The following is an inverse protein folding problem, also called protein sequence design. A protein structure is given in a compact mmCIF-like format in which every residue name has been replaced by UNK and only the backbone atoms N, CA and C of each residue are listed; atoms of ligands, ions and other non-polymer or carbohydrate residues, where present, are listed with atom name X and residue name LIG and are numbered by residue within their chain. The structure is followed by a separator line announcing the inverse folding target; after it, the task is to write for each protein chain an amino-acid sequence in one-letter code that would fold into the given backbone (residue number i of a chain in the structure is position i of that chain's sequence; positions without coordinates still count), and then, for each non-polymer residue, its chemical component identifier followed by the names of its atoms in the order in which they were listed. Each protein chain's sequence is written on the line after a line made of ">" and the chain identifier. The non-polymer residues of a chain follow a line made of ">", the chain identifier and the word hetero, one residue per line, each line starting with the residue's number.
data_IF_550908790187
#
_entry.id   IF_550908790187
#
_cell.length_a   1.000
_cell.length_b   1.000
_cell.length_c   1.000
_cell.angle_alpha   90.00
_cell.angle_beta   90.00
_cell.angle_gamma   90.00
#
_symmetry.space_group_name_H-M   'P 1'
#
loop_
_entity.id
_entity.type
_entity.pdbx_description
1 polymer ?
#
# COMPACT_ATOMS: atom_id res chain seq x y z
N UNK A 1 -56.37 -61.21 31.12
CA UNK A 1 -57.77 -60.53 30.73
C UNK A 1 -57.43 -58.74 30.46
N UNK A 2 -57.83 -58.88 28.88
CA UNK A 2 -58.20 -57.68 28.62
C UNK A 2 -57.57 -55.99 28.43
N UNK A 3 -57.40 -55.73 27.88
CA UNK A 3 -57.85 -55.06 26.35
C UNK A 3 -57.38 -53.74 26.08
N UNK A 4 -56.65 -53.31 24.88
CA UNK A 4 -56.94 -52.04 24.02
C UNK A 4 -57.79 -51.59 23.50
N UNK A 5 -58.69 -49.97 23.28
CA UNK A 5 -58.25 -49.94 22.12
C UNK A 5 -57.98 -48.46 21.78
N UNK A 6 -57.08 -47.16 21.90
CA UNK A 6 -57.36 -47.00 19.92
C UNK A 6 -58.57 -45.83 20.02
N UNK A 7 -57.80 -45.16 18.89
CA UNK A 7 -58.32 -43.99 18.36
C UNK A 7 -59.43 -43.73 18.04
N UNK A 8 -59.93 -42.31 17.39
CA UNK A 8 -59.47 -41.56 16.09
C UNK A 8 -60.27 -40.30 16.11
N UNK A 9 -59.51 -39.41 15.06
CA UNK A 9 -60.16 -38.06 14.71
C UNK A 9 -61.63 -38.05 14.34
N UNK A 10 -62.57 -36.76 14.14
CA UNK A 10 -62.32 -35.74 13.02
C UNK A 10 -62.77 -34.57 13.39
N UNK A 11 -61.86 -33.26 12.97
CA UNK A 11 -61.94 -32.61 11.53
C UNK A 11 -63.70 -31.80 11.79
N UNK A 12 -64.15 -30.29 11.28
CA UNK A 12 -63.80 -30.12 10.58
C UNK A 12 -64.28 -28.38 10.65
N UNK A 13 -63.41 -27.09 10.50
CA UNK A 13 -64.12 -25.49 10.16
C UNK A 13 -65.22 -25.14 11.15
N UNK A 14 -64.58 -23.83 11.34
CA UNK A 14 -65.00 -22.43 10.65
C UNK A 14 -64.00 -21.34 10.89
N UNK A 15 -63.82 -20.63 9.87
CA UNK A 15 -63.31 -19.87 9.44
C UNK A 15 -62.72 -18.36 10.54
N UNK A 16 -61.40 -17.98 10.57
CA UNK A 16 -61.45 -16.48 11.35
C UNK A 16 -60.48 -16.06 10.59
N UNK A 17 -60.58 -14.74 9.87
CA UNK A 17 -58.75 -13.98 8.83
C UNK A 17 -58.95 -12.90 9.97
N UNK A 18 -57.70 -12.35 9.46
CA UNK A 18 -55.98 -11.49 9.92
C UNK A 18 -55.99 -10.95 11.40
N UNK A 19 -54.94 -10.79 11.47
CA UNK A 19 -54.31 -9.91 12.72
C UNK A 19 -52.94 -10.34 12.66
N UNK A 20 -51.37 -10.82 11.75
CA UNK A 20 -50.44 -11.13 11.78
C UNK A 20 -49.37 -9.64 12.03
N UNK A 21 -49.64 -9.75 13.06
CA UNK A 21 -48.10 -8.43 13.71
C UNK A 21 -46.52 -8.95 13.48
N UNK A 22 -46.54 -8.51 12.06
CA UNK A 22 -44.87 -8.96 11.65
C UNK A 22 -43.95 -7.92 12.77
N UNK A 23 -43.55 -8.08 13.54
CA UNK A 23 -42.16 -7.57 14.63
C UNK A 23 -41.24 -7.74 13.67
N UNK A 24 -40.71 -6.87 12.64
CA UNK A 24 -39.37 -6.60 12.29
C UNK A 24 -38.21 -6.33 13.26
N UNK A 25 -37.69 -7.22 13.10
CA UNK A 25 -36.12 -6.71 13.81
C UNK A 25 -35.42 -6.04 12.96
N UNK A 26 -35.99 -4.64 12.69
CA UNK A 26 -34.60 -4.11 12.38
C UNK A 26 -33.44 -4.19 12.67
N UNK A 27 -32.12 -4.54 12.45
CA UNK A 27 -31.14 -4.24 12.94
C UNK A 27 -30.51 -2.91 12.80
N UNK A 28 -30.51 -2.06 13.70
CA UNK A 28 -29.94 -0.78 13.77
C UNK A 28 -28.29 -0.81 13.16
N UNK A 29 -28.27 -1.01 11.98
CA UNK A 29 -27.34 -0.08 11.35
C UNK A 29 -27.02 1.18 11.57
N UNK A 30 -25.78 1.89 12.26
CA UNK A 30 -26.03 3.23 12.91
C UNK A 30 -26.08 3.83 11.04
N UNK A 31 -26.49 4.71 10.89
CA UNK A 31 -26.32 5.85 9.75
C UNK A 31 -25.10 6.26 10.19
N UNK A 32 -24.44 6.05 9.12
CA UNK A 32 -22.95 7.09 9.15
C UNK A 32 -23.50 8.59 9.02
N UNK A 33 -23.10 8.94 9.49
CA UNK A 33 -22.97 10.57 9.71
C UNK A 33 -23.39 11.54 8.29
N UNK A 34 -24.18 11.70 7.88
CA UNK A 34 -24.26 12.07 6.38
C UNK A 34 -23.50 12.99 6.34
N UNK A 35 -22.19 12.98 4.86
CA UNK A 35 -21.82 13.98 4.24
C UNK A 35 -19.97 13.28 3.98
N UNK A 36 -19.38 12.24 4.87
CA UNK A 36 -18.25 11.80 4.57
C UNK A 36 -17.92 10.97 3.16
N UNK A 37 -16.94 10.88 2.55
CA UNK A 37 -17.29 10.49 0.93
C UNK A 37 -15.74 9.02 1.91
N UNK A 38 -15.63 8.23 1.20
CA UNK A 38 -15.36 6.60 1.53
C UNK A 38 -14.14 6.42 1.18
N UNK A 39 -13.57 6.94 -0.27
CA UNK A 39 -12.51 6.93 -1.00
C UNK A 39 -11.97 8.00 -1.58
N UNK A 40 -10.82 8.34 -1.88
CA UNK A 40 -10.20 9.19 -2.59
C UNK A 40 -9.20 8.64 -3.67
N UNK A 41 -9.78 9.70 -4.68
CA UNK A 41 -8.22 9.16 -5.80
C UNK A 41 -7.48 10.43 -5.89
N UNK A 42 -5.85 10.27 -6.50
CA UNK A 42 -5.13 11.16 -6.67
C UNK A 42 -4.99 10.80 -8.08
N UNK A 43 -5.11 12.01 -8.90
CA UNK A 43 -5.19 11.77 -10.55
C UNK A 43 -4.19 13.20 -11.31
N UNK A 44 -3.64 12.85 -12.12
CA UNK A 44 -3.18 13.97 -12.84
C UNK A 44 -3.68 14.14 -14.34
N UNK A 45 -4.05 15.07 -15.18
CA UNK A 45 -4.06 15.06 -16.34
C UNK A 45 -3.47 15.09 -17.25
N UNK A 46 -3.59 14.86 -18.08
CA UNK A 46 -2.63 15.53 -19.63
C UNK A 46 -1.74 16.70 -19.69
N UNK A 47 -2.39 17.36 -18.78
CA UNK A 47 -2.14 19.16 -19.35
C UNK A 47 -1.06 19.56 -17.06
N UNK A 48 -1.04 18.10 -17.01
CA UNK A 48 0.37 18.06 -15.77
C UNK A 48 -0.72 18.55 -14.32
N UNK A 49 -1.65 18.85 -14.64
CA UNK A 49 -2.54 19.41 -13.19
C UNK A 49 -2.84 18.29 -12.28
N UNK A 50 -2.63 17.96 -11.27
CA UNK A 50 -3.18 17.31 -9.97
C UNK A 50 -4.64 17.77 -9.22
N UNK A 51 -5.28 16.50 -9.28
CA UNK A 51 -6.72 16.70 -8.42
C UNK A 51 -6.57 15.19 -7.62
N UNK A 52 -7.16 15.90 -6.30
CA UNK A 52 -7.85 15.21 -5.65
C UNK A 52 -9.55 15.16 -5.80
N UNK A 53 -9.87 13.32 -5.98
CA UNK A 53 -11.43 13.97 -5.95
C UNK A 53 -11.84 12.39 -4.99
N UNK A 54 -12.51 12.63 -4.63
CA UNK A 54 -13.68 12.10 -3.36
C UNK A 54 -14.84 11.13 -3.79
N UNK A 55 -14.86 9.78 -3.27
CA UNK A 55 -16.61 9.02 -3.92
C UNK A 55 -16.70 8.31 -2.74
N UNK A 56 -17.92 7.26 -3.39
CA UNK A 56 -18.75 6.72 -2.17
C UNK A 56 -18.71 5.20 -2.43
N UNK A 57 -18.38 5.14 -3.99
CA UNK A 57 -18.19 3.89 -4.48
C UNK A 57 -17.35 3.86 -5.75
N UNK A 58 -16.86 2.56 -5.72
CA UNK A 58 -15.96 1.70 -6.58
C UNK A 58 -16.20 0.70 -7.28
N UNK A 59 -17.99 0.16 -7.27
CA UNK A 59 -18.44 -0.88 -7.80
C UNK A 59 -18.85 -0.78 -9.42
N UNK A 60 -19.10 0.55 -9.55
CA UNK A 60 -19.54 0.43 -10.86
C UNK A 60 -19.66 2.14 -11.27
N UNK A 61 -20.12 2.30 -12.52
CA UNK A 61 -20.05 3.73 -13.36
C UNK A 61 -19.12 4.42 -13.78
N UNK A 62 -19.47 5.72 -13.59
CA UNK A 62 -18.17 6.59 -14.42
C UNK A 62 -18.23 7.83 -14.12
N UNK A 63 -16.90 8.14 -13.56
CA UNK A 63 -16.98 9.96 -12.91
C UNK A 63 -15.89 10.48 -13.55
N UNK A 64 -15.66 12.12 -14.27
CA UNK A 64 -14.43 12.66 -14.32
C UNK A 64 -13.86 13.43 -13.33
N UNK A 65 -12.62 12.63 -12.59
CA UNK A 65 -11.95 13.38 -11.64
C UNK A 65 -11.74 14.62 -11.94
N UNK A 66 -11.03 14.94 -12.68
CA UNK A 66 -10.70 16.02 -13.35
C UNK A 66 -12.08 17.78 -13.28
N UNK A 67 -13.04 17.19 -13.88
CA UNK A 67 -14.06 18.12 -13.66
C UNK A 67 -14.58 18.17 -11.94
N UNK A 68 -14.94 17.10 -11.12
CA UNK A 68 -15.62 16.65 -9.77
C UNK A 68 -14.48 17.27 -8.65
N UNK A 69 -13.45 16.55 -8.66
CA UNK A 69 -11.98 17.03 -8.13
C UNK A 69 -11.90 18.28 -7.72
N UNK A 70 -11.11 18.17 -6.64
CA UNK A 70 -10.02 19.85 -6.17
C UNK A 70 -8.46 19.72 -6.78
N UNK A 71 -8.20 20.82 -7.56
CA UNK A 71 -7.52 21.13 -8.38
C UNK A 71 -5.96 21.11 -6.73
N UNK A 72 -5.12 20.39 -7.03
CA UNK A 72 -4.00 20.80 -6.10
C UNK A 72 -2.76 21.72 -6.72
N UNK A 73 -2.88 22.87 -5.94
CA UNK A 73 -2.07 23.79 -6.61
C UNK A 73 -0.44 23.67 -6.64
N UNK A 74 0.01 23.61 -5.57
CA UNK A 74 1.30 22.80 -5.10
C UNK A 74 1.18 22.01 -3.54
N UNK A 75 2.74 21.80 -3.30
CA UNK A 75 3.82 21.02 -4.00
C UNK A 75 3.64 20.39 -4.83
N UNK A 76 4.01 20.17 -6.18
CA UNK A 76 3.48 19.30 -6.84
C UNK A 76 4.15 17.59 -6.56
N UNK A 77 3.94 16.71 -6.62
CA UNK A 77 4.50 15.08 -5.89
C UNK A 77 4.30 14.97 -4.84
N UNK A 78 3.17 15.59 -3.75
CA UNK A 78 2.82 15.20 -2.94
C UNK A 78 2.53 13.59 -2.73
N UNK A 79 2.22 12.86 -4.30
CA UNK A 79 1.52 11.43 -3.92
C UNK A 79 2.44 10.54 -3.11
N UNK A 80 3.64 10.88 -3.52
CA UNK A 80 4.80 9.79 -3.29
C UNK A 80 4.88 9.49 -1.69
N UNK A 81 4.47 10.15 -1.02
CA UNK A 81 4.66 10.24 0.35
C UNK A 81 3.30 10.32 1.06
N UNK A 82 2.46 10.50 0.86
CA UNK A 82 1.46 11.15 1.11
C UNK A 82 0.71 9.79 2.07
N UNK A 83 -0.01 10.22 2.90
CA UNK A 83 -0.66 9.11 4.15
C UNK A 83 -1.84 10.12 4.14
N UNK A 84 -3.06 9.15 4.04
CA UNK A 84 -4.30 9.51 4.50
C UNK A 84 -5.03 8.43 5.32
N UNK A 85 -5.93 9.47 6.47
CA UNK A 85 -6.31 9.19 7.90
C UNK A 85 -7.54 9.91 8.44
N UNK A 86 -8.54 9.36 8.41
CA UNK A 86 -9.62 10.40 9.39
C UNK A 86 -10.09 11.41 8.48
N UNK A 87 -10.21 11.37 7.03
CA UNK A 87 -10.42 12.31 5.88
C UNK A 87 -9.57 13.65 5.93
N UNK A 88 -8.27 12.91 6.43
CA UNK A 88 -7.36 13.90 6.17
C UNK A 88 -6.13 13.66 5.38
N UNK A 89 -4.87 14.42 4.72
CA UNK A 89 -4.10 14.21 3.96
C UNK A 89 -2.93 14.61 4.82
N UNK A 90 -1.82 13.58 4.70
CA UNK A 90 -0.61 14.31 5.47
C UNK A 90 1.00 14.07 4.67
N UNK A 91 1.41 14.60 4.03
CA UNK A 91 2.74 15.21 3.59
C UNK A 91 3.64 15.78 4.20
N UNK A 92 5.01 15.51 3.66
CA UNK A 92 6.16 16.20 3.87
C UNK A 92 5.67 17.25 2.27
N UNK A 93 5.91 18.44 2.54
CA UNK A 93 6.42 19.54 1.07
C UNK A 93 8.06 19.42 1.33
N UNK A 94 8.82 18.94 0.20
CA UNK A 94 9.68 18.80 0.05
C UNK A 94 10.52 19.60 -0.44
N UNK A 95 10.05 20.99 -0.68
CA UNK A 95 10.96 22.36 -0.84
C UNK A 95 10.82 23.07 0.67
N UNK A 96 10.10 22.80 1.10
CA UNK A 96 10.04 24.14 2.76
C UNK A 96 10.23 23.35 4.02
N UNK A 97 9.62 21.58 3.43
CA UNK A 97 10.34 20.84 4.59
C UNK A 97 9.51 20.82 5.18
N UNK A 98 8.58 21.27 5.61
CA UNK A 98 7.13 21.45 6.35
C UNK A 98 6.10 19.94 6.18
N UNK A 99 5.84 19.54 7.67
CA UNK A 99 4.61 18.22 7.07
C UNK A 99 3.49 18.78 7.56
N UNK A 100 2.43 18.59 6.55
CA UNK A 100 1.60 19.12 6.55
C UNK A 100 0.16 18.06 6.79
N UNK A 101 -0.78 18.87 7.18
CA UNK A 101 -2.69 18.37 7.57
C UNK A 101 -3.30 19.03 7.02
N UNK A 102 -3.50 18.65 5.62
CA UNK A 102 -4.97 19.13 4.98
C UNK A 102 -5.85 18.34 4.60
N UNK A 103 -6.98 18.96 4.05
CA UNK A 103 -8.27 17.84 3.79
C UNK A 103 -8.98 19.18 2.99
N UNK A 104 -10.12 18.01 2.01
CA UNK A 104 -11.01 19.15 1.43
C UNK A 104 -12.23 19.34 2.19
N UNK A 105 -11.67 20.59 2.00
CA UNK A 105 -13.32 21.62 2.36
C UNK A 105 -13.93 22.70 1.30
N UNK A 106 -15.17 22.34 1.34
CA UNK A 106 -16.06 23.27 0.26
C UNK A 106 -15.09 23.46 -1.41
N UNK A 107 -15.01 22.23 -1.69
CA UNK A 107 -14.53 22.17 -3.18
C UNK A 107 -12.74 22.64 -3.04
N UNK A 108 -12.31 22.91 -2.19
CA UNK A 108 -11.12 23.38 -2.18
C UNK A 108 -9.74 22.32 -1.17
N UNK A 109 -8.72 21.96 -1.59
CA UNK A 109 -7.59 21.37 -0.14
C UNK A 109 -7.11 22.64 0.46
N UNK A 110 -7.36 22.10 1.60
CA UNK A 110 -7.25 23.33 2.98
C UNK A 110 -6.08 22.92 3.80
N UNK A 111 -4.86 23.48 3.65
CA UNK A 111 -3.87 23.06 4.72
C UNK A 111 -4.11 23.47 5.75
N UNK A 112 -4.43 22.89 7.17
CA UNK A 112 -5.09 23.04 8.24
C UNK A 112 -3.95 23.26 9.01
N UNK A 113 -2.75 22.71 9.46
CA UNK A 113 -1.52 22.75 10.35
C UNK A 113 -0.47 22.08 9.58
N UNK A 114 0.86 22.46 10.19
CA UNK A 114 1.77 22.15 9.88
C UNK A 114 3.16 22.25 10.78
N UNK A 115 4.32 21.22 10.52
CA UNK A 115 5.12 21.45 11.62
C UNK A 115 6.34 21.35 10.85
N UNK A 116 7.43 22.30 10.87
CA UNK A 116 9.09 21.99 10.45
C UNK A 116 9.77 21.21 10.52
N UNK A 117 9.90 20.27 9.52
CA UNK A 117 10.92 18.40 10.12
C UNK A 117 11.86 18.67 9.25
N UNK A 118 12.82 19.92 9.64
CA UNK A 118 14.28 20.13 9.07
C UNK A 118 15.08 18.71 8.79
N UNK A 119 15.59 18.74 7.63
CA UNK A 119 16.34 17.68 6.88
C UNK A 119 15.66 17.03 6.51
N UNK A 120 14.11 16.14 6.34
CA UNK A 120 13.23 15.89 5.78
C UNK A 120 12.63 15.79 4.35
N UNK A 121 12.94 16.84 3.63
CA UNK A 121 13.04 16.56 2.02
C UNK A 121 12.76 15.45 1.62
N UNK A 122 11.71 14.75 1.17
CA UNK A 122 11.26 13.91 0.27
C UNK A 122 11.71 12.28 1.38
N UNK A 123 10.84 12.15 2.51
CA UNK A 123 11.24 11.20 3.25
C UNK A 123 11.34 9.90 2.86
N UNK A 124 12.38 8.54 3.36
CA UNK A 124 11.97 7.31 2.75
C UNK A 124 11.09 6.74 2.95
N UNK A 125 10.54 6.69 3.94
CA UNK A 125 9.26 6.43 4.61
C UNK A 125 8.67 7.11 5.26
N UNK A 126 7.27 6.63 5.44
CA UNK A 126 6.23 7.79 6.42
C UNK A 126 5.12 6.22 7.05
N UNK A 127 4.34 6.78 8.01
CA UNK A 127 3.90 5.52 8.53
C UNK A 127 2.64 6.33 9.93
N UNK A 128 1.57 5.96 10.26
CA UNK A 128 1.11 5.99 11.47
C UNK A 128 1.48 4.82 11.99
N UNK A 129 2.38 5.09 13.36
CA UNK A 129 2.11 4.07 14.33
C UNK A 129 1.30 4.02 15.59
N UNK A 130 0.34 4.85 15.89
CA UNK A 130 -0.61 5.10 16.51
C UNK A 130 -2.06 5.61 15.87
N UNK A 131 -2.67 6.06 16.63
CA UNK A 131 -3.93 6.81 16.28
C UNK A 131 -3.28 8.18 15.87
N UNK A 132 -2.50 8.98 16.56
CA UNK A 132 -2.05 10.35 16.62
C UNK A 132 -0.75 10.84 16.06
N UNK A 133 0.23 9.81 16.13
CA UNK A 133 1.86 9.42 15.88
C UNK A 133 2.20 9.15 14.34
N UNK A 134 2.57 10.31 13.44
CA UNK A 134 3.20 9.96 12.29
C UNK A 134 4.92 9.41 12.33
N UNK A 135 5.25 8.33 12.33
CA UNK A 135 6.91 8.50 12.17
C UNK A 135 7.36 8.24 11.11
N UNK A 136 8.35 9.33 10.71
CA UNK A 136 8.76 9.22 9.36
C UNK A 136 10.47 9.23 9.31
N UNK A 137 11.18 8.57 8.50
CA UNK A 137 12.15 8.69 8.19
C UNK A 137 12.67 9.22 7.06
N UNK A 138 13.88 10.19 7.08
CA UNK A 138 14.67 11.01 6.24
C UNK A 138 15.35 10.45 4.72
N UNK A 139 15.02 10.93 4.09
CA UNK A 139 16.45 10.95 3.15
C UNK A 139 17.70 11.55 3.51
N UNK A 140 18.64 10.42 3.24
CA UNK A 140 20.32 10.91 3.27
C UNK A 140 20.51 11.35 2.32
N UNK A 141 21.52 12.47 2.47
CA UNK A 141 22.03 12.77 1.26
C UNK A 141 23.87 12.59 1.70
N UNK A 142 24.76 11.98 0.90
CA UNK A 142 25.79 11.59 1.31
C UNK A 142 25.73 10.45 2.43
N UNK A 143 27.14 10.38 3.05
CA UNK A 143 27.35 9.58 4.14
C UNK A 143 26.41 10.00 5.07
N UNK A 144 25.36 10.83 5.34
CA UNK A 144 25.06 11.34 6.98
C UNK A 144 24.13 9.76 8.13
N UNK A 145 24.17 9.86 8.88
CA UNK A 145 23.24 9.20 9.23
C UNK A 145 22.11 9.50 9.50
N UNK A 146 21.16 8.28 9.11
CA UNK A 146 19.63 8.57 9.06
C UNK A 146 18.94 9.18 10.02
N UNK A 147 18.04 9.78 9.86
CA UNK A 147 17.20 10.52 11.16
C UNK A 147 15.48 10.31 11.07
N UNK A 148 15.20 10.17 11.99
CA UNK A 148 13.54 10.37 12.49
C UNK A 148 13.13 10.98 12.89
N UNK A 149 11.25 10.94 12.53
CA UNK A 149 10.57 12.07 13.39
C UNK A 149 9.23 11.07 13.64
N UNK A 150 9.27 12.20 15.05
CA UNK A 150 8.02 11.50 15.02
C UNK A 150 6.71 12.27 15.51
N UNK A 151 5.65 12.65 14.54
CA UNK A 151 5.29 13.96 14.57
C UNK A 151 3.57 13.42 15.26
N UNK A 152 3.26 14.15 16.33
CA UNK A 152 1.96 14.04 16.58
C UNK A 152 1.38 14.95 16.41
N UNK A 153 0.06 14.33 15.52
CA UNK A 153 -0.89 15.02 14.00
C UNK A 153 -2.19 16.02 15.10
N UNK A 154 -2.26 15.65 16.40
CA UNK A 154 -3.19 16.69 16.65
C UNK A 154 -2.68 17.55 17.22
N UNK A 155 -1.36 18.06 17.69
CA UNK A 155 -0.93 19.39 17.77
C UNK A 155 0.52 20.17 17.00
N UNK A 156 0.95 19.06 16.18
CA UNK A 156 2.15 19.48 14.97
C UNK A 156 3.38 19.77 15.72
N UNK A 157 2.98 18.72 17.29
CA UNK A 157 4.65 18.90 17.91
C UNK A 157 5.77 17.69 17.21
N UNK A 158 6.58 18.06 16.97
CA UNK A 158 7.51 17.10 16.46
C UNK A 158 9.12 16.81 17.62
N UNK A 159 9.52 15.50 17.82
CA UNK A 159 10.44 15.08 17.82
C UNK A 159 11.47 14.52 17.36
N UNK A 160 12.54 14.96 16.71
CA UNK A 160 13.53 13.89 16.23
C UNK A 160 14.97 13.80 17.00
N UNK A 161 15.48 12.24 16.26
CA UNK A 161 16.92 11.90 16.50
C UNK A 161 17.38 11.18 15.12
N UNK A 162 18.58 10.37 15.87
CA UNK A 162 18.95 9.93 14.52
C UNK A 162 18.62 8.06 15.05
N UNK A 163 18.79 7.57 13.84
CA UNK A 163 18.92 5.85 13.87
C UNK A 163 20.09 5.42 14.32
N UNK A 164 20.11 4.73 14.85
CA UNK A 164 21.51 3.67 15.54
C UNK A 164 21.46 2.89 14.33
N UNK A 165 21.83 3.29 12.59
CA UNK A 165 21.78 2.37 11.81
C UNK A 165 23.50 2.77 11.58
N UNK A 166 24.16 1.54 10.98
CA UNK A 166 25.57 2.13 10.36
C UNK A 166 25.64 2.92 9.49
N UNK A 167 26.15 3.88 9.25
CA UNK A 167 26.13 5.01 7.89
C UNK A 167 27.05 4.33 6.76
N UNK A 168 26.62 4.33 5.55
CA UNK A 168 26.79 4.10 4.48
C UNK A 168 28.52 4.05 4.85
N UNK A 169 29.10 3.64 3.89
CA UNK A 169 30.44 2.83 3.59
C UNK A 169 31.20 2.60 2.43
N UNK A 170 32.15 2.54 2.39
CA UNK A 170 32.87 2.41 0.84
C UNK A 170 32.18 2.86 -0.56
N UNK A 171 32.05 2.22 -1.65
CA UNK A 171 31.21 3.11 -2.40
C UNK A 171 30.07 3.98 -2.26
N UNK A 172 29.06 3.46 -1.39
CA UNK A 172 27.92 3.71 -1.03
C UNK A 172 28.15 5.41 -0.19
N UNK A 173 27.13 5.72 -1.08
CA UNK A 173 26.95 7.44 -0.18
C UNK A 173 25.80 7.52 0.23
N UNK A 174 24.75 6.44 0.27
CA UNK A 174 23.48 6.72 0.55
C UNK A 174 22.78 5.90 1.21
N UNK A 175 21.81 5.87 1.81
CA UNK A 175 20.79 4.75 2.39
C UNK A 175 19.51 4.61 2.23
N UNK A 176 18.47 3.59 2.07
CA UNK A 176 16.97 4.08 1.80
C UNK A 176 16.45 2.53 2.57
N UNK A 177 15.32 3.09 3.07
CA UNK A 177 14.16 2.34 4.69
C UNK A 177 12.95 2.14 3.53
N UNK A 178 12.99 0.50 3.11
CA UNK A 178 11.91 0.32 2.51
C UNK A 178 10.99 -0.57 3.47
N UNK A 179 10.87 -0.67 3.82
CA UNK A 179 10.19 -1.14 5.39
C UNK A 179 10.04 -0.44 6.42
N UNK A 180 8.72 -0.82 7.47
CA UNK A 180 9.26 -0.14 8.71
C UNK A 180 8.11 -1.04 9.54
N UNK A 181 8.33 -1.70 10.48
CA UNK A 181 7.16 -2.82 11.07
C UNK A 181 7.21 -2.45 12.84
N UNK A 182 6.17 -1.93 13.75
CA UNK A 182 6.17 -1.90 14.63
C UNK A 182 5.85 -3.58 15.40
N UNK A 183 6.12 -3.74 15.87
CA UNK A 183 6.00 -5.25 17.44
C UNK A 183 5.72 -4.85 18.64
N UNK A 184 5.28 -5.10 19.34
CA UNK A 184 4.63 -4.47 21.07
C UNK A 184 5.99 -3.29 20.87
N UNK A 185 7.56 -3.50 21.79
CA UNK A 185 8.34 -2.58 21.75
C UNK A 185 9.43 -2.81 20.97
N UNK A 186 9.54 -2.70 19.92
CA UNK A 186 10.36 -3.32 18.71
C UNK A 186 10.17 -2.64 17.41
N UNK A 187 11.05 -1.79 17.01
CA UNK A 187 10.58 -1.43 15.44
C UNK A 187 11.96 -2.30 14.29
N UNK A 188 11.46 -2.47 13.62
CA UNK A 188 11.87 -3.50 12.41
C UNK A 188 12.16 -2.92 11.40
N UNK A 189 13.54 -2.73 10.54
CA UNK A 189 13.42 -1.69 9.36
C UNK A 189 14.50 -2.58 8.06
N UNK A 190 13.58 -2.75 6.83
CA UNK A 190 14.29 -3.21 5.90
C UNK A 190 14.52 -1.99 5.37
N UNK A 191 16.16 -2.10 5.32
CA UNK A 191 16.88 -1.24 4.36
C UNK A 191 18.30 -1.52 3.65
N UNK A 192 17.99 -0.73 2.96
CA UNK A 192 19.40 -1.09 1.72
C UNK A 192 20.66 0.17 1.64
N UNK A 193 21.99 -0.23 1.55
CA UNK A 193 23.00 0.68 1.23
C UNK A 193 23.09 1.21 -0.62
N UNK A 194 23.04 2.26 -0.94
CA UNK A 194 23.01 2.70 -2.09
C UNK A 194 24.24 3.52 -2.91
N UNK A 195 24.61 4.14 -3.98
CA UNK A 195 25.27 4.85 -4.44
C UNK A 195 24.40 5.71 -5.43
N UNK A 196 24.61 6.89 -5.83
CA UNK A 196 23.89 7.90 -6.72
C UNK A 196 24.37 9.27 -7.08
N UNK A 197 25.71 8.84 -8.73
CA UNK A 197 26.31 9.95 -8.48
C UNK A 197 26.51 9.99 -10.13
N UNK A 198 26.96 10.97 -10.56
CA UNK A 198 26.98 11.61 -12.04
C UNK A 198 28.29 10.00 -12.48
N UNK A 199 28.85 9.89 -11.95
CA UNK A 199 30.26 9.49 -12.51
C UNK A 199 29.98 7.69 -12.23
N UNK A 200 29.21 7.00 -11.32
CA UNK A 200 29.02 5.43 -11.58
C UNK A 200 27.28 5.15 -11.48
N UNK A 201 26.25 6.50 -12.06
CA UNK A 201 25.21 6.38 -11.89
C UNK A 201 24.52 5.72 -10.49
N UNK A 202 23.45 4.68 -10.78
CA UNK A 202 22.69 4.47 -9.59
C UNK A 202 23.45 3.12 -9.31
N UNK A 203 23.72 2.40 -7.47
CA UNK A 203 23.90 1.13 -7.85
C UNK A 203 23.48 1.28 -6.61
N UNK A 204 23.41 -0.44 -5.99
CA UNK A 204 23.41 -1.10 -4.29
C UNK A 204 23.92 -2.33 -4.03
N UNK A 205 23.69 -2.37 -2.44
CA UNK A 205 24.27 -3.75 -1.71
C UNK A 205 23.44 -4.66 -2.85
N UNK A 206 23.94 -5.70 -2.68
CA UNK A 206 23.35 -6.92 -3.21
C UNK A 206 22.96 -7.77 -2.14
N UNK A 207 22.50 -6.92 -0.97
CA UNK A 207 22.13 -7.69 0.03
C UNK A 207 20.47 -7.03 0.91
N UNK A 208 19.91 -7.86 1.96
CA UNK A 208 18.87 -7.47 2.33
C UNK A 208 19.45 -6.96 3.44
N UNK A 209 19.38 -6.05 4.31
CA UNK A 209 19.82 -5.87 5.75
C UNK A 209 18.50 -5.60 6.73
N UNK A 210 17.96 -6.05 7.79
CA UNK A 210 16.83 -5.79 8.30
C UNK A 210 17.87 -5.31 9.73
N UNK A 211 17.50 -4.27 10.69
CA UNK A 211 17.22 -3.97 11.61
C UNK A 211 16.27 -4.35 12.29
N UNK A 212 16.82 -4.20 14.17
CA UNK A 212 16.24 -5.05 14.86
C UNK A 212 16.48 -3.62 16.40
N UNK A 213 15.11 -2.95 16.60
CA UNK A 213 15.54 -1.93 17.34
C UNK A 213 14.67 -2.03 18.86
N UNK A 214 14.86 -1.69 20.12
CA UNK A 214 14.31 -1.38 21.01
C UNK A 214 13.03 -0.26 20.55
N UNK A 215 12.06 -0.12 21.38
CA UNK A 215 10.96 1.33 21.78
C UNK A 215 10.10 1.47 22.37
N UNK A 216 10.40 2.66 23.09
CA UNK A 216 10.39 3.67 22.69
C UNK A 216 12.10 4.25 22.98
N UNK A 217 13.18 3.61 23.48
CA UNK A 217 14.54 3.95 23.33
C UNK A 217 15.28 3.45 21.84
N UNK A 218 14.75 3.23 21.49
CA UNK A 218 15.41 3.41 19.79
C UNK A 218 16.97 3.18 20.00
N UNK A 219 17.67 1.99 20.58
CA UNK A 219 18.63 1.16 20.69
C UNK A 219 18.68 -0.05 19.91
N UNK A 220 19.73 -0.06 18.93
CA UNK A 220 19.68 -1.15 17.92
C UNK A 220 20.27 -2.37 18.70
N UNK A 221 19.33 -3.63 18.45
CA UNK A 221 19.43 -4.81 18.91
C UNK A 221 20.05 -5.97 18.31
N UNK A 222 19.84 -5.76 16.96
CA UNK A 222 20.24 -6.78 15.83
C UNK A 222 20.34 -6.09 14.59
N UNK A 223 21.40 -6.63 13.57
CA UNK A 223 21.34 -6.62 12.41
C UNK A 223 21.21 -7.45 11.57
N UNK A 224 20.22 -8.09 10.99
CA UNK A 224 20.40 -9.32 9.92
C UNK A 224 20.99 -9.00 8.68
N UNK A 225 21.46 -10.21 8.13
CA UNK A 225 22.03 -9.97 6.52
C UNK A 225 21.43 -11.54 5.24
N UNK A 226 20.64 -10.97 4.50
CA UNK A 226 20.90 -12.19 3.76
C UNK A 226 20.74 -12.17 1.98
N UNK A 227 22.10 -12.82 1.50
CA UNK A 227 22.75 -12.22 0.12
C UNK A 227 21.34 -12.68 -0.81
N UNK A 228 20.56 -13.58 -0.31
CA UNK A 228 19.27 -14.22 -1.61
C UNK A 228 18.85 -13.21 -2.21
N UNK A 229 18.50 -12.11 -1.96
CA UNK A 229 18.34 -10.80 -2.77
C UNK A 229 18.41 -9.37 -2.52
N UNK A 230 18.21 -8.50 -2.83
CA UNK A 230 18.45 -6.94 -2.03
C UNK A 230 16.94 -6.41 -1.73
N UNK A 231 17.37 -4.66 -1.53
CA UNK A 231 16.29 -3.95 -1.56
C UNK A 231 14.97 -4.20 -0.65
N UNK A 232 15.16 -5.29 0.55
CA UNK A 232 13.65 -5.20 1.33
C UNK A 232 12.45 -3.61 1.23
N UNK A 233 11.73 -4.33 1.08
CA UNK A 233 10.50 -3.24 0.86
C UNK A 233 10.47 -1.96 0.30
N UNK A 234 11.17 -1.87 -1.30
CA UNK A 234 11.65 -1.45 -2.12
C UNK A 234 12.00 0.31 -1.78
N UNK A 235 12.79 0.65 -2.73
CA UNK A 235 13.02 2.32 -2.42
C UNK A 235 12.37 2.89 -2.57
N UNK A 236 10.86 2.60 -3.47
CA UNK A 236 9.90 3.30 -3.85
C UNK A 236 8.93 3.35 -2.79
N UNK A 237 8.32 3.57 -1.89
CA UNK A 237 7.65 3.50 -0.49
C UNK A 237 6.33 3.33 -0.60
N UNK A 238 5.76 4.13 -1.77
CA UNK A 238 4.55 4.64 -2.39
C UNK A 238 3.54 3.60 -2.82
N UNK A 239 4.13 2.72 -3.29
CA UNK A 239 3.27 1.48 -3.54
C UNK A 239 3.64 0.27 -2.10
N UNK A 240 2.81 0.00 -1.67
CA UNK A 240 2.70 -0.78 -0.88
C UNK A 240 3.44 -2.42 -1.30
N UNK A 241 4.18 -2.57 -0.72
CA UNK A 241 5.32 -4.03 -1.02
C UNK A 241 5.52 -5.01 0.84
N UNK A 242 4.61 -4.99 1.92
CA UNK A 242 5.17 -5.51 2.83
C UNK A 242 3.20 -5.35 3.10
N UNK A 243 3.07 -6.70 4.38
CA UNK A 243 1.64 -7.08 4.59
C UNK A 243 2.00 -7.85 6.18
N UNK A 244 1.11 -7.87 7.00
CA UNK A 244 0.84 -8.84 8.33
C UNK A 244 -0.28 -9.51 7.96
N UNK A 245 -0.09 -11.19 7.85
CA UNK A 245 -1.27 -11.85 7.72
C UNK A 245 -2.44 -12.17 9.18
N UNK A 246 -3.28 -13.19 8.68
CA UNK A 246 -3.77 -13.41 9.81
C UNK A 246 -3.39 -14.10 11.49
N UNK A 247 -2.23 -15.05 11.12
CA UNK A 247 -1.24 -15.03 11.99
C UNK A 247 -0.27 -14.26 12.39
N UNK A 248 0.00 -13.39 12.21
CA UNK A 248 0.41 -12.01 12.78
C UNK A 248 2.10 -12.19 12.14
N UNK A 249 2.32 -13.46 11.34
CA UNK A 249 3.69 -13.23 10.19
C UNK A 249 3.78 -12.09 9.37
N UNK A 250 4.88 -11.74 9.28
CA UNK A 250 4.77 -10.31 8.38
C UNK A 250 5.80 -10.76 7.12
N UNK A 251 5.42 -10.28 5.91
CA UNK A 251 6.00 -10.27 4.99
C UNK A 251 6.37 -9.17 3.99
N UNK A 252 7.54 -9.35 3.50
CA UNK A 252 7.85 -7.93 2.44
C UNK A 252 8.25 -8.91 1.28
N UNK A 253 8.35 -7.69 0.41
CA UNK A 253 9.04 -7.91 -0.78
C UNK A 253 10.79 -7.31 -1.07
N UNK A 254 11.53 -8.52 -1.60
CA UNK A 254 12.89 -7.63 -1.98
C UNK A 254 12.50 -7.42 -3.56
N UNK A 255 12.68 -6.13 -3.52
CA UNK A 255 13.21 -5.01 -5.29
C UNK A 255 14.49 -5.06 -5.89
N UNK A 256 15.18 -5.95 -6.20
CA UNK A 256 16.28 -5.76 -7.15
C UNK A 256 16.35 -5.40 -8.43
N UNK A 257 15.41 -5.16 -9.24
CA UNK A 257 14.58 -5.14 -10.69
C UNK A 257 14.96 -4.14 -10.58
N UNK A 258 15.04 -4.11 -12.52
CA UNK A 258 15.42 -3.16 -13.21
C UNK A 258 15.33 -1.30 -13.25
N UNK A 259 14.20 -1.07 -12.91
CA UNK A 259 14.09 0.67 -12.62
C UNK A 259 14.99 1.16 -11.96
N UNK A 260 14.80 0.43 -10.71
CA UNK A 260 16.02 1.44 -9.92
C UNK A 260 16.72 0.81 -8.88
N UNK A 261 17.22 -0.79 -9.90
CA UNK A 261 17.65 -1.66 -8.53
C UNK A 261 19.10 -1.86 -9.91
N UNK A 262 20.17 -1.58 -8.98
CA UNK A 262 21.55 -2.47 -9.96
C UNK A 262 21.95 -3.46 -9.75
N UNK A 263 21.26 -4.17 -9.50
CA UNK A 263 20.98 -6.39 -9.14
C UNK A 263 20.25 -7.04 -9.84
N UNK A 264 19.79 -6.70 -11.09
CA UNK A 264 18.81 -6.76 -11.73
C UNK A 264 18.93 -8.38 -11.89
N UNK A 265 20.19 -9.01 -12.11
CA UNK A 265 20.32 -10.64 -11.69
C UNK A 265 19.91 -11.38 -10.73
N UNK A 266 19.50 -10.75 -9.57
CA UNK A 266 19.07 -11.21 -7.85
C UNK A 266 17.67 -11.39 -8.38
N UNK A 267 16.83 -12.66 -7.29
CA UNK A 267 15.86 -12.27 -7.77
C UNK A 267 14.76 -11.41 -6.86
N UNK A 268 13.77 -11.09 -7.27
CA UNK A 268 12.62 -10.41 -6.50
C UNK A 268 12.52 -11.55 -5.93
N UNK A 269 11.90 -11.50 -4.19
CA UNK A 269 11.40 -12.44 -3.51
C UNK A 269 10.39 -12.19 -2.04
N UNK A 270 9.97 -12.72 -1.80
CA UNK A 270 8.42 -12.62 -0.88
C UNK A 270 9.71 -13.53 0.41
N UNK A 271 10.10 -12.83 1.40
CA UNK A 271 10.73 -13.35 3.04
C UNK A 271 9.56 -12.61 4.15
N UNK A 272 9.62 -13.37 4.65
CA UNK A 272 9.08 -13.68 6.09
C UNK A 272 9.73 -13.38 7.54
N UNK A 273 9.15 -12.70 8.12
CA UNK A 273 9.47 -13.19 9.89
C UNK A 273 8.04 -13.63 11.08
N UNK A 274 8.47 -14.44 11.16
CA UNK A 274 6.84 -14.88 11.68
C UNK A 274 6.79 -14.43 13.27
N UNK A 275 5.14 -14.21 13.01
CA UNK A 275 4.49 -13.69 14.48
C UNK A 275 5.66 -13.38 16.04
N UNK A 276 5.58 -14.49 16.46
CA UNK A 276 6.62 -15.12 17.48
C UNK A 276 8.10 -15.02 17.46
N UNK A 277 8.88 -14.56 16.32
CA UNK A 277 10.21 -15.10 16.15
C UNK A 277 10.55 -13.34 16.10
N UNK A 278 12.15 -13.40 17.07
CA UNK A 278 13.07 -12.24 16.81
C UNK A 278 14.25 -12.24 15.46
N UNK A 279 13.80 -13.09 14.49
CA UNK A 279 14.78 -13.47 13.44
C UNK A 279 13.82 -13.63 12.47
N UNK A 280 14.89 -13.39 10.59
CA UNK A 280 14.27 -13.80 9.55
C UNK A 280 14.22 -15.25 9.03
N UNK A 281 12.77 -15.81 8.59
CA UNK A 281 12.45 -16.74 8.41
C UNK A 281 13.53 -17.23 7.70
N UNK A 282 14.53 -17.77 7.85
CA UNK A 282 15.51 -18.26 6.22
C UNK A 282 15.42 -19.50 5.94
N UNK A 283 14.66 -20.12 6.53
CA UNK A 283 13.97 -21.56 5.91
C UNK A 283 12.84 -21.07 4.64
N UNK A 284 12.41 -19.99 5.24
CA UNK A 284 11.36 -19.64 3.89
C UNK A 284 11.89 -18.31 2.96
N UNK A 285 11.67 -18.74 1.66
CA UNK A 285 11.88 -17.46 0.55
C UNK A 285 10.87 -18.12 -0.55
N UNK A 286 10.12 -17.08 -0.96
CA UNK A 286 9.24 -17.28 -2.14
C UNK A 286 10.08 -16.39 -3.49
N UNK A 287 10.64 -17.12 -4.01
CA UNK A 287 11.40 -16.61 -5.23
C UNK A 287 10.22 -16.47 -6.31
N UNK A 288 10.14 -15.06 -6.99
CA UNK A 288 9.10 -14.60 -7.49
C UNK A 288 10.12 -14.60 -8.92
N UNK A 289 10.74 -14.44 -9.23
CA UNK A 289 12.11 -14.42 -10.09
C UNK A 289 11.71 -15.82 -11.25
N UNK A 290 11.86 -16.73 -10.29
CA UNK A 290 12.04 -17.97 -10.49
C UNK A 290 10.68 -18.98 -10.76
N UNK A 291 9.57 -17.85 -10.47
CA UNK A 291 8.53 -18.80 -10.55
C UNK A 291 7.71 -18.61 -11.71
N UNK A 292 6.78 -18.64 -12.43
CA UNK A 292 5.69 -18.45 -13.52
C UNK A 292 5.63 -17.07 -13.95
N UNK A 293 5.68 -15.84 -13.01
CA UNK A 293 5.94 -14.45 -13.28
C UNK A 293 7.19 -14.75 -14.20
N UNK A 294 8.58 -15.16 -13.95
CA UNK A 294 9.62 -14.70 -14.68
C UNK A 294 9.86 -13.52 -14.65
N UNK A 295 9.50 -12.72 -13.83
CA UNK A 295 10.16 -11.03 -13.67
C UNK A 295 10.45 -10.83 -12.28
N UNK A 296 10.47 -9.50 -12.43
CA UNK A 296 10.46 -8.73 -10.87
C UNK A 296 9.39 -7.90 -10.51
N UNK A 297 9.17 -7.83 -9.09
CA UNK A 297 8.13 -7.01 -8.95
C UNK A 297 8.43 -6.57 -7.87
N UNK A 298 7.61 -5.46 -7.69
CA UNK A 298 7.39 -4.11 -6.80
C UNK A 298 6.14 -3.66 -5.41
N UNK A 299 5.13 -4.42 -5.70
CA UNK A 299 3.97 -4.48 -5.08
C UNK A 299 3.73 -6.12 -4.76
N UNK A 300 3.15 -5.67 -3.36
CA UNK A 300 2.43 -7.15 -2.36
C UNK A 300 1.38 -6.53 -1.52
N UNK A 301 0.32 -7.55 -1.56
CA UNK A 301 -0.74 -6.97 -0.98
C UNK A 301 -1.39 -8.19 -0.50
N UNK A 302 -1.66 -8.08 0.61
CA UNK A 302 -2.12 -9.91 1.39
C UNK A 302 -4.11 -9.66 0.71
N UNK A 303 -4.18 -10.94 0.56
CA UNK A 303 -5.61 -11.42 0.09
C UNK A 303 -6.09 -11.90 0.93
N UNK A 304 -5.90 -12.42 2.12
CA UNK A 304 -6.41 -13.49 2.91
C UNK A 304 -5.84 -14.83 2.48
N UNK A 305 -6.29 -15.79 3.38
CA UNK A 305 -6.43 -17.28 3.80
C UNK A 305 -5.50 -17.55 2.99
N UNK A 306 -3.87 -16.76 3.22
CA UNK A 306 -2.69 -17.43 2.48
C UNK A 306 -2.19 -16.83 1.25
N UNK A 307 -3.65 -15.89 0.52
CA UNK A 307 -3.14 -15.04 -0.45
C UNK A 307 -2.47 -14.19 -0.81
N UNK A 308 -1.81 -13.88 -1.62
CA UNK A 308 -1.07 -12.33 -1.90
C UNK A 308 -1.36 -11.77 -3.46
N UNK A 309 -1.75 -10.86 -3.42
CA UNK A 309 -1.81 -10.01 -5.19
C UNK A 309 -0.03 -9.81 -5.43
N UNK A 310 0.72 -9.55 -6.11
CA UNK A 310 1.81 -9.67 -6.62
C UNK A 310 2.15 -8.81 -7.90
N UNK A 311 2.30 -7.00 -8.20
CA UNK A 311 2.65 -6.30 -8.91
C UNK A 311 3.75 -6.36 -9.75
N UNK A 312 3.54 -7.44 -10.85
CA UNK A 312 5.23 -7.35 -11.80
C UNK A 312 5.05 -6.46 -12.99
N UNK A 313 6.66 -6.67 -13.15
CA UNK A 313 7.10 -5.97 -14.65
C UNK A 313 7.40 -7.12 -15.75
N UNK A 314 6.94 -6.62 -16.89
CA UNK A 314 7.13 -7.02 -18.13
C UNK A 314 8.30 -6.82 -18.70
N UNK A 315 9.72 -7.16 -18.43
CA UNK A 315 10.68 -6.54 -19.04
C UNK A 315 10.76 -6.40 -20.21
N UNK A 316 10.27 -7.14 -21.64
CA UNK A 316 10.26 -7.62 -22.80
C UNK A 316 9.48 -6.58 -23.44
N UNK A 317 8.97 -5.48 -22.70
CA UNK A 317 7.70 -4.17 -23.20
C UNK A 317 8.76 -2.84 -23.31
N UNK A 318 10.10 -2.79 -22.00
CA UNK A 318 10.53 -1.46 -22.17
C UNK A 318 11.83 -1.75 -21.94
N UNK A 319 12.70 -0.76 -22.51
CA UNK A 319 14.45 -0.47 -22.95
C UNK A 319 15.06 0.29 -21.88
N UNK A 320 14.28 1.34 -21.95
CA UNK A 320 14.91 2.56 -20.65
C UNK A 320 14.04 2.68 -19.76
N UNK A 321 14.40 3.23 -18.73
CA UNK A 321 14.14 3.51 -17.28
C UNK A 321 13.15 4.87 -17.76
N UNK A 322 13.04 5.48 -18.83
CA UNK A 322 12.25 6.59 -19.19
C UNK A 322 10.54 5.78 -19.49
N UNK A 323 10.74 4.95 -20.52
CA UNK A 323 10.14 3.87 -21.17
C UNK A 323 8.98 3.15 -19.97
N UNK A 324 10.07 2.87 -18.79
CA UNK A 324 8.89 2.15 -17.46
C UNK A 324 8.40 2.99 -17.03
N UNK A 325 8.15 4.02 -16.92
CA UNK A 325 7.28 4.78 -16.42
C UNK A 325 6.60 4.99 -17.19
N UNK A 326 5.97 5.22 -19.04
CA UNK A 326 5.39 5.85 -19.74
C UNK A 326 4.86 4.84 -20.38
N UNK A 327 5.37 3.71 -20.27
CA UNK A 327 4.76 2.36 -21.03
C UNK A 327 3.70 1.55 -20.25
N UNK A 328 2.65 0.70 -20.95
CA UNK A 328 1.96 0.18 -19.92
C UNK A 328 2.46 -1.47 -20.00
N UNK A 329 3.44 -1.98 -18.98
CA UNK A 329 4.20 -3.33 -19.03
C UNK A 329 3.54 -3.76 -17.71
N UNK A 330 2.68 -3.19 -16.51
CA UNK A 330 2.70 -4.27 -15.43
C UNK A 330 1.50 -5.26 -15.33
N UNK A 331 1.70 -6.25 -15.14
CA UNK A 331 0.75 -7.84 -14.90
C UNK A 331 0.68 -7.42 -13.18
N UNK A 332 -0.40 -8.41 -12.59
CA UNK A 332 -0.91 -8.61 -11.66
C UNK A 332 -0.95 -10.22 -11.47
N UNK A 333 -0.50 -10.47 -10.29
CA UNK A 333 -0.81 -12.02 -10.10
C UNK A 333 -1.31 -12.39 -8.87
N UNK A 334 -2.15 -13.13 -8.32
CA UNK A 334 -2.64 -14.03 -7.06
C UNK A 334 -1.22 -14.95 -6.98
N UNK A 335 -0.77 -14.96 -5.23
CA UNK A 335 0.20 -16.17 -4.98
C UNK A 335 -0.47 -16.68 -3.85
N UNK A 336 -0.06 -17.74 -3.85
CA UNK A 336 -0.44 -18.73 -2.91
C UNK A 336 1.18 -18.99 -1.53
N UNK A 337 0.84 -18.08 -1.08
CA UNK A 337 2.37 -18.37 0.24
C UNK A 337 2.02 -19.69 0.85
N UNK A 338 1.69 -20.55 0.58
CA UNK A 338 2.08 -22.09 1.11
C UNK A 338 2.17 -22.90 0.02
N UNK A 339 1.50 -23.31 -1.11
CA UNK A 339 1.58 -23.86 -1.71
C UNK A 339 2.87 -23.19 -3.07
N UNK A 340 2.87 -21.93 -2.92
CA UNK A 340 4.00 -20.91 -4.23
C UNK A 340 2.89 -21.13 -5.42
N UNK A 341 1.34 -21.96 -5.84
CA UNK A 341 0.85 -21.47 -6.78
C UNK A 341 0.81 -20.08 -7.28
N UNK A 342 1.17 -20.02 -8.26
CA UNK A 342 0.87 -18.89 -9.42
C UNK A 342 -0.47 -18.55 -10.14
N UNK A 343 -1.46 -17.89 -10.06
CA UNK A 343 -1.97 -17.21 -11.02
C UNK A 343 -2.24 -15.81 -11.62
N UNK A 344 -1.74 -15.78 -12.29
CA UNK A 344 -2.22 -14.55 -13.44
C UNK A 344 -3.60 -14.04 -13.61
N UNK A 345 -3.75 -12.81 -13.31
CA UNK A 345 -5.27 -12.17 -13.52
C UNK A 345 -5.47 -11.70 -14.77
N UNK A 346 -6.10 -11.77 -15.41
CA UNK A 346 -6.55 -11.11 -16.48
C UNK A 346 -7.26 -10.07 -16.82
N UNK A 347 -6.44 -9.27 -16.42
CA UNK A 347 -6.10 -7.43 -16.54
C UNK A 347 -5.39 -6.87 -17.80
N UNK A 348 -6.47 -5.85 -18.36
CA UNK A 348 -5.19 -5.10 -18.86
C UNK A 348 -3.85 -5.10 -18.23
N UNK A 349 -2.80 -4.73 -19.04
CA UNK A 349 -1.42 -3.83 -18.63
C UNK A 349 -1.30 -2.44 -18.32
N UNK A 350 -0.85 -2.79 -17.21
CA UNK A 350 -1.01 -1.28 -16.03
C UNK A 350 0.64 -0.52 -16.47
N UNK A 351 0.18 1.07 -16.52
CA UNK A 351 1.61 1.90 -16.74
C UNK A 351 1.92 2.58 -15.24
N UNK A 352 2.95 3.47 -15.58
CA UNK A 352 3.56 4.13 -14.18
C UNK A 352 3.97 3.19 -13.20
N UNK A 353 5.36 3.15 -12.30
CA UNK A 353 5.83 3.02 -11.00
C UNK A 353 5.21 3.51 -9.96
N UNK A 354 5.59 4.03 -8.50
CA UNK A 354 5.29 4.33 -7.26
C UNK A 354 3.89 4.80 -7.64
N UNK A 355 2.88 3.75 -7.79
CA UNK A 355 1.83 4.26 -7.38
C UNK A 355 1.02 3.56 -5.85
N UNK A 356 0.36 3.85 -5.67
CA UNK A 356 -0.81 3.25 -4.44
C UNK A 356 -2.15 2.54 -5.25
N UNK A 357 -2.40 1.73 -6.11
CA UNK A 357 -3.05 1.53 -7.19
C UNK A 357 -4.18 0.34 -6.68
N UNK A 358 -3.80 -0.33 -5.19
CA UNK A 358 -4.99 -1.55 -4.98
C UNK A 358 -5.39 -1.10 -3.54
N UNK A 359 -6.16 -1.73 -3.65
CA UNK A 359 -7.01 -1.23 -2.27
C UNK A 359 -7.74 -2.75 -1.88
N UNK A 360 -7.48 -2.98 -0.43
CA UNK A 360 -8.03 -4.29 -0.19
C UNK A 360 -9.24 -4.11 0.85
N UNK A 361 -10.36 -4.36 0.45
CA UNK A 361 -11.79 -4.09 1.20
C UNK A 361 -12.38 -5.26 0.75
N UNK A 362 -13.15 -5.75 1.81
CA UNK A 362 -14.62 -6.40 2.33
C UNK A 362 -13.99 -8.20 1.21
N UNK A 363 -12.98 -8.81 1.75
CA UNK A 363 -11.98 -9.63 0.96
C UNK A 363 -11.82 -9.56 -0.45
N UNK A 364 -11.90 -7.83 -1.20
CA UNK A 364 -12.02 -7.80 -2.56
C UNK A 364 -10.72 -6.82 -2.47
N UNK A 365 -9.98 -6.74 -3.72
CA UNK A 365 -9.08 -6.27 -4.51
C UNK A 365 -9.68 -5.00 -5.40
N UNK A 366 -9.50 -3.83 -4.81
CA UNK A 366 -9.82 -2.98 -5.56
C UNK A 366 -8.30 -2.40 -6.32
N UNK A 367 -8.24 -2.60 -7.92
CA UNK A 367 -7.36 -2.52 -8.76
C UNK A 367 -7.29 -1.31 -9.71
N UNK A 368 -6.93 0.34 -9.67
CA UNK A 368 -6.85 0.82 -10.50
C UNK A 368 -5.65 0.15 -11.72
N UNK A 369 -6.24 0.22 -12.74
CA UNK A 369 -5.86 0.55 -14.15
C UNK A 369 -5.42 1.78 -15.10
N UNK A 370 -4.46 2.17 -15.17
CA UNK A 370 -4.19 2.97 -16.26
C UNK A 370 -3.20 2.52 -17.93
N UNK A 371 -3.72 2.46 -18.57
CA UNK A 371 -2.95 2.00 -19.72
C UNK A 371 -2.18 2.90 -20.76
N UNK A 372 -2.79 4.30 -20.69
CA UNK A 372 -2.68 5.72 -21.47
C UNK A 372 -2.94 5.50 -22.77
N UNK A 373 -3.86 4.23 -22.54
CA UNK A 373 -4.91 4.58 -24.29
C UNK A 373 -6.26 4.96 -23.60
N UNK A 374 -6.55 5.53 -22.10
CA UNK A 374 -7.91 5.79 -22.12
C UNK A 374 -8.46 4.55 -21.02
N UNK A 375 -8.14 3.52 -21.07
CA UNK A 375 -8.39 2.59 -20.11
C UNK A 375 -7.82 3.55 -18.53
N UNK A 376 -8.77 4.01 -17.79
CA UNK A 376 -8.58 4.34 -16.35
C UNK A 376 -9.80 3.80 -15.47
N UNK A 377 -9.22 2.47 -15.11
CA UNK A 377 -10.61 1.50 -14.72
C UNK A 377 -10.29 1.18 -13.47
N UNK A 378 -10.94 1.11 -12.77
CA UNK A 378 -11.24 0.51 -11.09
C UNK A 378 -11.15 -1.29 -11.49
N UNK A 379 -11.21 -2.02 -11.38
CA UNK A 379 -11.59 -3.76 -11.68
C UNK A 379 -11.52 -4.24 -10.11
N UNK A 380 -12.23 -5.14 -10.01
CA UNK A 380 -12.44 -5.66 -8.53
C UNK A 380 -12.21 -7.30 -8.76
N UNK A 381 -11.38 -7.72 -7.97
CA UNK A 381 -10.95 -9.05 -8.06
C UNK A 381 -11.64 -9.35 -6.96
N UNK A 382 -11.77 -11.22 -6.71
CA UNK A 382 -12.52 -11.87 -5.60
C UNK A 382 -11.34 -12.92 -5.35
N UNK A 383 -10.86 -13.10 -4.39
CA UNK A 383 -9.57 -14.47 -4.41
C UNK A 383 -10.71 -15.68 -4.04
N UNK A 384 -11.84 -15.71 -3.76
CA UNK A 384 -12.24 -16.90 -3.21
C UNK A 384 -12.63 -17.72 -4.74
N UNK A 385 -13.21 -17.00 -5.80
CA UNK A 385 -13.02 -17.77 -6.87
C UNK A 385 -12.57 -17.11 -8.31
N UNK A 386 -12.16 -16.48 -7.63
CA UNK A 386 -10.67 -15.79 -8.66
C UNK A 386 -11.76 -14.68 -10.00
N UNK A 387 -12.56 -14.66 -9.43
CA UNK A 387 -13.66 -13.73 -10.62
C UNK A 387 -13.23 -12.30 -10.70
N UNK A 388 -12.83 -11.82 -11.87
CA UNK A 388 -12.62 -10.97 -12.00
C UNK A 388 -13.66 -9.57 -12.90
N UNK A 389 -14.09 -8.69 -12.47
CA UNK A 389 -15.21 -7.58 -12.58
C UNK A 389 -14.84 -6.31 -13.30
N UNK A 390 -15.15 -5.42 -13.91
CA UNK A 390 -15.12 -3.83 -13.95
C UNK A 390 -15.66 -3.28 -13.21
N UNK A 391 -15.49 -2.32 -12.42
CA UNK A 391 -15.94 -1.41 -11.82
C UNK A 391 -16.01 0.10 -12.31
N UNK A 392 -15.64 1.26 -11.88
CA UNK A 392 -15.57 2.54 -11.66
C UNK A 392 -14.72 2.73 -12.71
N UNK A 393 -14.98 3.72 -13.56
CA UNK A 393 -14.33 4.01 -14.97
C UNK A 393 -14.37 5.22 -14.49
N UNK A 394 -12.92 5.88 -14.65
CA UNK A 394 -12.59 7.53 -14.54
C UNK A 394 -12.08 8.06 -15.70
N UNK A 395 -13.21 8.94 -16.37
CA UNK A 395 -13.88 9.54 -17.75
C UNK A 395 -12.54 11.04 -17.74
N UNK A 396 -12.45 11.46 -18.81
CA UNK A 396 -11.62 13.04 -18.63
C UNK A 396 -10.74 12.72 -19.52
N UNK A 397 -9.31 13.63 -19.57
CA UNK A 397 -7.97 13.78 -19.79
C UNK A 397 -6.83 13.36 -19.19
N UNK A 398 -7.54 12.03 -18.63
CA UNK A 398 -6.85 11.35 -17.21
C UNK A 398 -5.59 11.37 -17.88
N UNK A 399 -4.20 11.13 -17.53
CA UNK A 399 -2.75 10.75 -17.73
C UNK A 399 -2.45 9.66 -16.62
N UNK A 400 -2.55 10.01 -15.47
CA UNK A 400 -1.71 8.86 -14.36
C UNK A 400 -3.12 9.14 -12.93
N UNK A 401 -3.58 7.78 -12.82
CA UNK A 401 -3.99 7.45 -11.65
C UNK A 401 -2.34 7.21 -10.61
N UNK A 402 -2.85 7.93 -9.67
CA UNK A 402 -1.39 7.88 -9.02
C UNK A 402 -1.74 7.25 -7.25
N UNK A 403 -2.86 7.51 -6.32
CA UNK A 403 -3.15 6.42 -6.08
C UNK A 403 -5.02 6.08 -5.72
N UNK A 404 -4.95 5.25 -5.30
CA UNK A 404 -6.38 5.03 -4.70
C UNK A 404 -6.18 4.39 -3.01
N UNK A 405 -7.38 5.37 -1.82
CA UNK A 405 -6.95 5.67 -0.84
C UNK A 405 -8.39 5.21 0.22
N UNK A 406 -8.70 4.89 0.88
CA UNK A 406 -9.86 4.58 1.93
C UNK A 406 -9.65 6.18 2.68
N UNK A 407 -10.39 6.86 3.21
CA UNK A 407 -10.49 7.81 3.95
C UNK A 407 -10.84 7.58 5.41
N UNK A 408 -11.44 7.22 5.77
CA UNK A 408 -11.49 5.97 7.11
C UNK A 408 -11.41 4.79 7.55
N UNK A 409 -11.22 4.44 8.57
CA UNK A 409 -10.83 3.02 8.82
C UNK A 409 -12.31 2.56 9.25
#
# INVERSE_FOLDING_TARGET
>A
MISQPKNFFPAIIAAFLIGSLLSTIGACRKKDPAGHKKYSFFVMSKDQKQYLWQTDSLDAGAANPIEKGVLLDHPPRIWYYMLVKNGYYYYVDPKTEYFIRGRIEDSRFERLDSVHLKGFSYPDNALFINADTVFLVNHSVGRNPKRYAKVNVRDMSVVTDQLPLPPPRALFDNMSVGFELWRGNQLWMGYTYHFNNEERGYGSSDTVYIARMSYPEMKLLNIEKDPRSTYPGNVNTAQQNTFVDEKGDFYFLSCPGIARGANPDQPTAIYRIKANEQQLDRAWFFNISQSPIQNHAYGLWYLGNHKALVRSERKDLFRTYEEHYLLAHIEYHEVNLLTREVHKLNLPLDRGSSRTCVLIRNERAYITINDGKGNNDVWIYRPQDRSLTKGLHLEGNIDYIFRLEKLYD
#
